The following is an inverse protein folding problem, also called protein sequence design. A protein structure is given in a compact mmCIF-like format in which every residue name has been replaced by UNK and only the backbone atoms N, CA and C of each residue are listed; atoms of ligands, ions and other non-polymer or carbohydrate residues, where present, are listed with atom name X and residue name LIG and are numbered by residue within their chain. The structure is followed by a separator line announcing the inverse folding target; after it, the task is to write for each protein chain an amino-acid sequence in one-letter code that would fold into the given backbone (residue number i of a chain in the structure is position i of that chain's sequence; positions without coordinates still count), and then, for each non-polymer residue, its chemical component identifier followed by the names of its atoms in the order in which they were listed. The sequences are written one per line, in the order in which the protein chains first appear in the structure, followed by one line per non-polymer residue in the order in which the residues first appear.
data_IF_799276818587
#
_entry.id   IF_799276818587
#
_cell.length_a   1.000
_cell.length_b   1.000
_cell.length_c   1.000
_cell.angle_alpha   90.00
_cell.angle_beta   90.00
_cell.angle_gamma   90.00
#
_symmetry.space_group_name_H-M   'P 1'
#
loop_
_entity.id
_entity.type
_entity.pdbx_description
1 polymer ?
#
# COMPACT_ATOMS: atom_id res chain seq x y z
N UNK A 1 15.63 -1.31 -23.90
CA UNK A 1 16.95 -1.79 -23.46
C UNK A 1 18.42 -1.52 -23.93
N UNK A 2 19.22 -2.10 -22.68
CA UNK A 2 20.75 -1.75 -22.68
C UNK A 2 21.54 -2.48 -23.16
N UNK A 3 22.42 -3.13 -23.75
CA UNK A 3 23.01 -3.75 -24.49
C UNK A 3 24.58 -3.65 -24.10
N UNK A 4 24.97 -4.02 -23.32
CA UNK A 4 26.65 -4.34 -23.54
C UNK A 4 27.31 -4.93 -24.24
N UNK A 5 28.23 -4.17 -24.70
CA UNK A 5 29.32 -5.20 -25.46
C UNK A 5 30.62 -4.83 -25.00
N UNK A 6 31.28 -6.68 -24.81
CA UNK A 6 32.96 -6.56 -24.59
C UNK A 6 33.66 -7.32 -25.75
N UNK A 7 34.75 -6.88 -25.89
CA UNK A 7 35.79 -7.10 -27.24
C UNK A 7 36.96 -7.28 -26.69
N UNK A 8 37.54 -8.40 -27.37
CA UNK A 8 39.34 -8.30 -27.10
C UNK A 8 39.88 -8.74 -28.47
N UNK A 9 41.05 -9.18 -28.49
CA UNK A 9 41.73 -9.88 -30.11
C UNK A 9 41.22 -10.63 -30.74
N UNK A 10 40.37 -11.37 -29.55
CA UNK A 10 39.74 -12.93 -29.87
C UNK A 10 38.22 -12.90 -30.82
N UNK A 11 37.55 -11.69 -30.11
CA UNK A 11 36.23 -11.24 -30.83
C UNK A 11 35.48 -10.45 -29.33
N UNK A 12 34.08 -10.47 -29.85
CA UNK A 12 33.23 -9.88 -28.98
C UNK A 12 32.18 -10.53 -28.59
N UNK A 13 31.52 -10.19 -27.40
CA UNK A 13 30.60 -10.64 -26.69
C UNK A 13 29.91 -9.49 -26.55
N UNK A 14 28.31 -10.00 -26.61
CA UNK A 14 27.08 -8.98 -25.91
C UNK A 14 26.18 -9.36 -25.12
N UNK A 15 25.78 -8.61 -23.98
CA UNK A 15 24.62 -9.15 -23.20
C UNK A 15 23.76 -7.83 -23.25
N UNK A 16 21.91 -8.04 -23.49
CA UNK A 16 21.51 -7.37 -23.30
C UNK A 16 20.34 -7.33 -21.91
N UNK A 17 20.24 -6.24 -21.06
CA UNK A 17 19.36 -6.13 -20.07
C UNK A 17 18.19 -5.01 -20.79
N UNK A 18 17.07 -5.55 -20.07
CA UNK A 18 16.19 -4.59 -20.48
C UNK A 18 15.46 -4.29 -18.81
N UNK A 19 15.29 -2.66 -19.41
CA UNK A 19 15.07 -2.15 -18.03
C UNK A 19 13.58 -1.77 -18.13
N UNK A 20 13.17 -2.70 -17.01
CA UNK A 20 11.54 -2.25 -16.98
C UNK A 20 11.51 -1.69 -15.80
N UNK A 21 10.62 -0.35 -16.10
CA UNK A 21 10.39 0.47 -15.68
C UNK A 21 8.84 0.51 -14.97
N UNK A 22 8.56 -0.23 -13.74
CA UNK A 22 7.34 -0.15 -13.48
C UNK A 22 6.39 1.27 -12.69
N UNK A 23 5.62 1.30 -13.47
CA UNK A 23 4.72 2.61 -13.30
C UNK A 23 4.33 2.87 -11.83
N UNK A 24 4.69 3.98 -11.32
CA UNK A 24 4.16 4.19 -10.01
C UNK A 24 2.58 4.49 -10.17
N UNK A 25 2.03 2.69 -9.70
CA UNK A 25 0.35 2.92 -9.61
C UNK A 25 -0.10 3.64 -8.44
N UNK A 26 -0.64 4.62 -8.57
CA UNK A 26 -1.22 5.21 -7.33
C UNK A 26 -2.77 3.89 -6.93
N UNK A 27 -2.82 3.64 -6.07
CA UNK A 27 -3.67 2.51 -5.52
C UNK A 27 -5.43 3.35 -6.00
N UNK A 28 -6.02 2.64 -6.37
CA UNK A 28 -7.44 3.34 -6.26
C UNK A 28 -8.63 3.13 -5.21
N UNK A 29 -7.96 3.05 -4.00
CA UNK A 29 -8.51 3.02 -2.83
C UNK A 29 -8.14 2.01 -1.83
N UNK A 30 -8.71 1.35 -0.68
CA UNK A 30 -8.14 0.75 0.09
C UNK A 30 -8.90 -0.87 -0.24
N UNK A 31 -8.38 -1.60 -1.37
CA UNK A 31 -8.27 -2.76 -1.26
C UNK A 31 -7.93 -3.44 0.44
N UNK A 32 -8.62 -4.14 0.80
CA UNK A 32 -7.96 -4.94 1.90
C UNK A 32 -7.17 -5.81 1.38
N UNK A 33 -5.42 -6.14 1.85
CA UNK A 33 -4.63 -7.73 1.26
C UNK A 33 -5.75 -9.11 1.54
N UNK A 34 -6.98 -8.89 2.84
CA UNK A 34 -7.88 -9.84 2.46
C UNK A 34 -9.22 -9.68 1.42
N UNK A 35 -9.44 -8.86 1.40
CA UNK A 35 -10.23 -9.09 -0.25
C UNK A 35 -9.68 -9.39 -1.43
N UNK A 36 -8.29 -9.05 -1.84
CA UNK A 36 -7.99 -10.55 -2.88
C UNK A 36 -7.84 -11.41 -2.47
N UNK A 37 -7.50 -11.73 -0.99
CA UNK A 37 -7.34 -13.32 -0.60
C UNK A 37 -8.65 -13.94 -0.62
N UNK A 38 -9.52 -12.95 -0.20
CA UNK A 38 -11.08 -13.63 -0.66
C UNK A 38 -11.08 -14.16 -2.28
N UNK A 39 -11.05 -13.00 -2.90
CA UNK A 39 -11.02 -13.23 -4.45
C UNK A 39 -10.55 -14.08 -4.90
N UNK A 40 -9.23 -14.82 -4.39
CA UNK A 40 -7.83 -15.87 -4.88
C UNK A 40 -9.11 -17.26 -4.39
N UNK A 41 -9.79 -17.13 -3.87
CA UNK A 41 -10.62 -18.34 -2.66
C UNK A 41 -9.19 -18.93 -1.94
N UNK A 42 -9.02 -18.21 -1.23
CA UNK A 42 -8.19 -18.91 0.28
C UNK A 42 -9.18 -19.83 1.06
N UNK A 43 -8.97 -20.73 1.70
CA UNK A 43 -9.50 -21.44 2.54
C UNK A 43 -10.13 -20.71 3.73
N UNK A 44 -10.82 -20.36 4.18
CA UNK A 44 -11.33 -19.36 5.83
C UNK A 44 -10.49 -19.71 6.72
N UNK A 45 -9.95 -21.11 6.97
CA UNK A 45 -8.86 -21.05 8.15
C UNK A 45 -7.43 -20.69 7.65
N UNK A 46 -7.08 -20.20 6.62
CA UNK A 46 -5.96 -19.45 6.10
C UNK A 46 -6.02 -17.88 6.26
N UNK A 47 -7.19 -17.32 5.65
CA UNK A 47 -7.49 -15.89 6.06
C UNK A 47 -6.48 -15.48 6.91
N UNK A 48 -6.19 -15.71 8.11
CA UNK A 48 -5.72 -14.99 9.30
C UNK A 48 -4.17 -14.85 8.60
N UNK A 49 -3.70 -15.27 7.61
CA UNK A 49 -2.15 -15.18 6.53
C UNK A 49 -2.31 -14.24 5.68
N UNK A 50 -3.51 -14.07 5.81
CA UNK A 50 -3.41 -12.56 4.67
C UNK A 50 -3.57 -11.54 5.64
N UNK A 51 -1.67 -11.22 5.72
CA UNK A 51 -1.01 -10.20 6.33
C UNK A 51 0.08 -9.82 6.07
N UNK A 52 0.15 -8.33 5.47
CA UNK A 52 1.05 -7.46 5.00
C UNK A 52 2.76 -7.93 5.46
N UNK A 53 2.70 -8.76 6.53
CA UNK A 53 3.72 -9.28 6.94
C UNK A 53 3.41 -10.76 6.95
N UNK A 54 4.64 -11.70 6.09
CA UNK A 54 4.55 -13.04 6.50
C UNK A 54 5.14 -13.66 7.17
N UNK A 55 3.99 -13.77 8.27
CA UNK A 55 4.87 -14.66 9.74
C UNK A 55 4.81 -16.22 8.75
N UNK A 56 6.38 -16.03 8.76
CA UNK A 56 6.75 -17.88 8.50
C UNK A 56 6.59 -18.72 9.76
N UNK A 57 5.75 -18.55 10.87
CA UNK A 57 5.49 -18.94 12.27
C UNK A 57 4.12 -20.10 11.63
N UNK A 58 3.35 -18.96 11.10
CA UNK A 58 2.17 -19.26 10.93
C UNK A 58 1.56 -20.88 9.80
N UNK A 59 2.93 -20.84 8.72
CA UNK A 59 2.97 -21.51 7.73
C UNK A 59 3.38 -22.88 8.24
N UNK A 60 4.08 -22.96 9.15
CA UNK A 60 5.16 -23.78 9.43
C UNK A 60 4.47 -24.47 10.50
N UNK A 61 3.14 -24.33 11.45
CA UNK A 61 2.56 -24.67 12.13
C UNK A 61 1.18 -24.89 11.68
N UNK A 62 0.84 -24.28 10.09
CA UNK A 62 -0.42 -24.78 9.27
C UNK A 62 -0.39 -25.58 8.05
N UNK A 63 0.30 -26.75 8.09
CA UNK A 63 0.88 -27.68 6.68
C UNK A 63 -0.20 -27.79 5.58
N UNK A 64 -1.66 -27.45 5.94
CA UNK A 64 -2.32 -27.49 5.31
C UNK A 64 -2.35 -26.25 3.96
N UNK A 65 -1.84 -24.64 4.68
CA UNK A 65 -2.05 -23.56 4.19
C UNK A 65 -1.02 -23.29 3.35
N UNK A 66 0.18 -24.52 3.31
CA UNK A 66 1.22 -24.23 2.58
C UNK A 66 0.73 -24.72 1.17
N UNK A 67 -0.42 -25.41 0.52
CA UNK A 67 -1.19 -25.09 -0.92
C UNK A 67 -1.62 -24.04 -0.79
N UNK A 68 -1.46 -22.85 -0.27
CA UNK A 68 -2.72 -22.01 -0.65
C UNK A 68 -1.66 -20.85 -0.73
N UNK A 69 -0.06 -20.93 -0.93
CA UNK A 69 0.81 -20.34 -0.30
C UNK A 69 0.92 -19.48 -2.24
N UNK A 70 0.72 -20.02 -3.09
CA UNK A 70 0.94 -19.29 -4.32
C UNK A 70 -0.21 -17.89 -4.38
N UNK A 71 -0.96 -18.60 -4.08
CA UNK A 71 -2.51 -17.36 -3.56
C UNK A 71 -2.09 -16.44 -2.76
N UNK A 72 -2.04 -16.87 -2.15
CA UNK A 72 -1.65 -15.49 -0.83
C UNK A 72 -0.29 -14.94 -1.61
N UNK A 73 1.00 -15.66 -1.99
CA UNK A 73 1.98 -14.61 -2.23
C UNK A 73 1.52 -13.77 -3.97
N UNK A 74 0.75 -14.11 -4.55
CA UNK A 74 -0.18 -13.23 -5.73
C UNK A 74 -0.75 -12.04 -5.40
N UNK A 75 -1.77 -12.17 -3.70
CA UNK A 75 -2.30 -10.84 -3.22
C UNK A 75 -1.22 -10.18 -2.70
N UNK A 76 0.13 -10.73 -2.12
CA UNK A 76 1.47 -9.86 -1.37
C UNK A 76 2.37 -9.76 -2.25
N UNK A 77 2.04 -9.85 -3.85
CA UNK A 77 2.89 -9.08 -4.94
C UNK A 77 3.03 -8.11 -5.24
N UNK A 78 4.55 -7.31 -4.76
CA UNK A 78 5.07 -5.68 -4.83
C UNK A 78 5.10 -5.53 -6.18
N UNK A 79 5.27 -6.69 -7.50
CA UNK A 79 5.86 -6.60 -8.65
C UNK A 79 7.55 -6.10 -8.52
N UNK A 80 8.24 -6.23 -7.44
CA UNK A 80 9.47 -5.87 -7.01
C UNK A 80 10.28 -7.39 -7.62
N UNK A 81 11.78 -6.86 -7.96
CA UNK A 81 12.61 -7.70 -8.29
C UNK A 81 13.35 -7.17 -7.44
N UNK A 82 13.05 -8.93 -6.45
CA UNK A 82 14.20 -8.90 -5.13
C UNK A 82 15.23 -9.81 -5.31
N UNK A 83 15.67 -10.29 -6.64
CA UNK A 83 16.52 -11.01 -7.19
C UNK A 83 18.23 -10.66 -6.67
N UNK A 84 18.44 -9.51 -6.80
CA UNK A 84 19.71 -8.90 -6.08
C UNK A 84 20.00 -9.12 -4.61
N UNK A 85 19.00 -8.74 -3.98
CA UNK A 85 18.91 -8.93 -2.58
C UNK A 85 19.26 -10.59 -2.12
N UNK A 86 18.64 -11.27 -2.54
CA UNK A 86 18.24 -13.29 -2.90
C UNK A 86 19.53 -13.14 -2.89
N UNK A 87 20.66 -12.85 -3.85
CA UNK A 87 21.60 -13.30 -4.14
C UNK A 87 22.95 -12.95 -3.28
N UNK A 88 22.69 -11.65 -2.70
CA UNK A 88 23.50 -11.46 -1.73
C UNK A 88 23.38 -12.11 -0.31
N UNK A 89 22.24 -12.39 -0.10
CA UNK A 89 21.64 -13.10 1.11
C UNK A 89 22.06 -15.20 1.37
N UNK A 90 22.89 -15.15 -0.10
CA UNK A 90 23.19 -16.77 -0.44
C UNK A 90 21.93 -17.28 -0.75
N UNK A 91 20.55 -16.86 -1.64
CA UNK A 91 19.64 -18.15 -2.30
C UNK A 91 20.36 -18.40 -3.30
N UNK A 92 20.65 -19.70 -3.83
CA UNK A 92 20.65 -20.08 -4.74
C UNK A 92 20.23 -19.87 -6.31
N UNK A 93 20.92 -19.76 -7.47
CA UNK A 93 20.41 -19.26 -8.85
C UNK A 93 18.93 -20.05 -8.85
N UNK A 94 19.20 -21.19 -8.90
CA UNK A 94 17.84 -22.46 -9.03
C UNK A 94 17.04 -21.96 -8.31
N UNK A 95 16.47 -20.92 -7.01
CA UNK A 95 15.54 -20.33 -6.36
C UNK A 95 15.26 -18.83 -6.35
N UNK A 96 15.67 -18.53 -7.35
CA UNK A 96 15.74 -16.86 -7.85
C UNK A 96 14.37 -16.94 -8.07
N UNK A 97 13.62 -17.62 -8.65
CA UNK A 97 12.26 -16.96 -9.14
C UNK A 97 11.24 -17.29 -8.47
N UNK A 98 11.78 -17.14 -6.81
CA UNK A 98 11.03 -17.16 -5.73
C UNK A 98 10.91 -15.53 -5.42
N UNK A 99 11.86 -14.88 -6.13
CA UNK A 99 12.34 -13.47 -5.52
C UNK A 99 11.92 -12.44 -6.64
N UNK A 100 11.93 -12.92 -7.66
CA UNK A 100 11.30 -11.53 -8.50
C UNK A 100 9.93 -11.64 -8.51
N UNK A 101 9.39 -12.42 -7.81
CA UNK A 101 7.51 -12.63 -7.95
C UNK A 101 7.13 -12.99 -9.32
N UNK A 102 7.39 -12.72 -10.22
CA UNK A 102 7.25 -12.95 -11.69
C UNK A 102 6.57 -13.76 -12.46
N UNK A 103 6.31 -14.93 -11.32
CA UNK A 103 5.79 -16.01 -12.55
C UNK A 103 5.18 -16.94 -11.34
N UNK A 104 4.30 -17.88 -11.68
CA UNK A 104 3.78 -18.98 -10.57
C UNK A 104 5.10 -19.96 -10.37
N UNK A 105 6.05 -19.47 -9.23
CA UNK A 105 7.38 -20.96 -8.95
C UNK A 105 6.14 -21.91 -8.67
N UNK A 106 6.81 -23.30 -9.25
CA UNK A 106 5.95 -24.53 -8.79
C UNK A 106 6.95 -24.70 -7.09
N UNK A 107 6.03 -25.44 -6.56
CA UNK A 107 6.72 -25.66 -5.38
C UNK A 107 7.85 -26.61 -5.18
N UNK A 108 9.06 -25.70 -4.45
CA UNK A 108 10.42 -26.69 -4.64
C UNK A 108 10.73 -27.18 -3.36
N UNK A 109 11.31 -27.67 -2.70
CA UNK A 109 11.62 -28.28 -1.14
C UNK A 109 12.91 -28.09 -1.21
N UNK A 110 13.59 -27.73 -2.23
CA UNK A 110 14.68 -27.23 -1.37
C UNK A 110 14.79 -25.58 -1.41
N UNK A 111 13.75 -25.16 -2.11
CA UNK A 111 14.15 -23.73 -2.26
C UNK A 111 13.50 -23.60 -0.51
N UNK A 112 12.34 -24.15 -0.37
CA UNK A 112 12.08 -24.04 1.56
C UNK A 112 13.45 -23.48 2.44
N UNK A 113 14.45 -24.67 2.37
CA UNK A 113 15.28 -24.02 2.93
C UNK A 113 15.94 -22.78 3.01
N UNK A 114 15.32 -21.86 2.29
CA UNK A 114 15.65 -20.69 1.44
C UNK A 114 14.53 -19.23 2.21
N UNK A 115 13.64 -19.86 2.99
CA UNK A 115 12.64 -19.52 2.98
C UNK A 115 12.83 -17.99 3.54
N UNK A 116 13.64 -17.97 4.76
CA UNK A 116 13.39 -16.98 5.71
C UNK A 116 14.50 -15.81 4.97
N UNK A 117 15.73 -15.86 4.06
CA UNK A 117 16.33 -14.91 3.18
C UNK A 117 15.00 -14.23 2.17
N UNK A 118 15.05 -15.49 1.27
CA UNK A 118 13.95 -15.39 0.46
C UNK A 118 12.52 -14.23 1.07
N UNK A 119 12.01 -14.38 1.96
CA UNK A 119 11.29 -13.72 2.79
C UNK A 119 11.48 -12.47 3.41
N UNK A 120 12.72 -12.23 3.89
CA UNK A 120 13.58 -11.04 4.39
C UNK A 120 13.48 -10.40 2.84
N UNK A 121 14.16 -10.53 2.12
CA UNK A 121 14.66 -9.86 0.79
C UNK A 121 12.79 -9.55 0.56
N UNK A 122 12.27 -10.30 0.14
CA UNK A 122 10.85 -9.56 -0.27
C UNK A 122 10.28 -8.50 0.62
N UNK A 123 10.34 -8.59 2.17
CA UNK A 123 9.97 -8.03 3.13
C UNK A 123 10.84 -6.49 2.95
N UNK A 124 12.03 -6.70 2.51
CA UNK A 124 12.85 -5.64 2.73
C UNK A 124 12.02 -3.98 2.06
N UNK A 125 12.12 -4.11 1.08
CA UNK A 125 11.13 -2.80 0.58
C UNK A 125 9.99 -2.58 1.29
N UNK A 126 9.38 -3.45 1.67
CA UNK A 126 8.14 -3.26 2.48
C UNK A 126 8.44 -2.28 3.74
N UNK A 127 10.01 -3.01 4.99
CA UNK A 127 10.34 -2.46 5.59
C UNK A 127 10.98 -1.07 5.46
N UNK A 128 11.04 -0.76 4.38
CA UNK A 128 11.13 1.16 3.68
C UNK A 128 10.54 1.55 3.34
N UNK A 129 9.02 0.92 3.65
CA UNK A 129 7.70 1.99 3.24
C UNK A 129 7.53 2.65 4.26
N UNK A 130 6.79 3.71 4.61
CA UNK A 130 5.92 4.66 5.97
C UNK A 130 4.45 3.69 6.23
N UNK A 131 4.77 3.64 7.04
CA UNK A 131 3.50 2.98 8.05
C UNK A 131 2.21 3.80 7.44
N UNK A 132 1.15 3.29 8.09
CA UNK A 132 0.08 3.96 7.82
C UNK A 132 0.05 5.81 8.67
N UNK A 133 -0.33 6.82 7.96
CA UNK A 133 -0.81 7.83 9.02
C UNK A 133 -1.60 7.27 10.48
N UNK A 134 -1.39 8.48 11.43
CA UNK A 134 -2.37 8.06 12.38
C UNK A 134 -3.22 9.32 13.08
N UNK A 135 -4.29 9.10 13.61
CA UNK A 135 -4.97 10.41 14.10
C UNK A 135 -5.63 10.71 13.16
N UNK A 136 -6.49 10.27 12.14
CA UNK A 136 -6.89 11.03 10.63
C UNK A 136 -8.27 11.57 11.56
N UNK A 137 -8.16 13.75 11.81
CA UNK A 137 -9.47 14.12 12.06
C UNK A 137 -9.95 14.45 10.67
N UNK A 138 -11.35 14.71 10.58
CA UNK A 138 -11.97 15.27 9.55
C UNK A 138 -13.27 15.68 10.21
N UNK A 139 -13.16 17.59 10.05
CA UNK A 139 -13.44 18.43 10.50
C UNK A 139 -14.19 19.17 9.28
N UNK A 140 -15.67 19.83 9.48
CA UNK A 140 -16.57 20.59 8.72
C UNK A 140 -15.71 21.92 8.93
N UNK A 141 -15.48 22.48 7.68
CA UNK A 141 -15.40 23.89 7.86
C UNK A 141 -16.18 24.85 7.93
N UNK A 142 -16.83 25.68 8.92
CA UNK A 142 -17.91 26.56 9.41
C UNK A 142 -18.30 27.27 7.83
N UNK A 143 -19.68 27.24 7.41
CA UNK A 143 -19.99 28.01 6.42
C UNK A 143 -19.55 27.62 4.66
N UNK A 144 -18.87 26.57 4.81
CA UNK A 144 -18.60 25.81 3.66
C UNK A 144 -18.76 24.63 3.28
N UNK A 145 -18.88 24.14 1.72
CA UNK A 145 -19.40 22.90 1.48
C UNK A 145 -17.33 22.14 1.35
N UNK A 146 -17.06 22.22 3.01
CA UNK A 146 -15.56 21.54 2.53
C UNK A 146 -15.05 21.15 4.17
N UNK A 147 -14.40 20.19 3.97
CA UNK A 147 -13.86 19.26 5.04
C UNK A 147 -12.29 19.50 5.23
N UNK A 148 -12.09 19.75 6.39
CA UNK A 148 -10.43 20.04 6.53
C UNK A 148 -9.93 18.76 7.10
N UNK A 149 -9.23 18.01 6.95
CA UNK A 149 -8.70 16.59 7.22
C UNK A 149 -7.07 16.52 7.44
N UNK A 150 -7.06 16.12 8.35
CA UNK A 150 -5.47 16.19 8.88
C UNK A 150 -5.29 15.00 9.66
N UNK A 151 -3.70 14.39 10.34
CA UNK A 151 -2.96 13.68 10.62
C UNK A 151 -1.65 13.76 11.11
N UNK A 152 -1.32 12.94 12.02
CA UNK A 152 0.08 12.67 12.46
C UNK A 152 0.86 11.86 11.24
N UNK A 153 2.19 12.14 11.05
CA UNK A 153 2.84 11.37 11.17
C UNK A 153 3.03 9.87 10.97
N UNK A 154 3.52 9.01 10.32
CA UNK A 154 3.36 7.61 10.61
C UNK A 154 4.59 6.72 11.65
N UNK A 155 3.87 6.75 12.37
CA UNK A 155 4.90 5.77 13.44
C UNK A 155 6.41 5.45 12.64
N UNK A 156 6.13 4.10 11.71
CA UNK A 156 7.23 3.81 11.17
C UNK A 156 7.51 4.89 9.48
N UNK A 157 8.78 4.82 9.87
CA UNK A 157 9.37 5.34 8.63
C UNK A 157 8.67 6.73 7.93
N UNK A 158 7.72 7.58 9.10
CA UNK A 158 7.62 8.82 8.97
C UNK A 158 8.43 10.12 8.84
N UNK A 159 9.88 9.95 9.17
CA UNK A 159 10.41 11.28 8.12
C UNK A 159 10.86 10.58 6.59
N UNK A 160 10.77 9.67 6.41
CA UNK A 160 10.87 8.97 4.59
C UNK A 160 9.42 9.61 4.08
N UNK A 161 8.58 10.09 4.56
CA UNK A 161 7.12 10.50 3.54
C UNK A 161 7.81 11.99 3.14
N UNK A 162 7.74 11.54 1.72
CA UNK A 162 7.49 12.37 0.69
C UNK A 162 6.52 13.58 0.51
N UNK A 163 5.48 12.41 0.63
CA UNK A 163 3.64 13.09 -0.06
C UNK A 163 2.98 12.10 0.95
N UNK A 164 1.36 12.95 1.02
CA UNK A 164 0.14 12.04 1.69
C UNK A 164 -0.47 11.78 0.19
N UNK A 165 -1.30 11.27 0.14
CA UNK A 165 -2.75 11.03 -1.06
C UNK A 165 -3.82 10.66 0.24
N UNK A 166 -4.77 11.74 0.26
CA UNK A 166 -6.19 11.59 0.87
C UNK A 166 -7.17 10.85 -0.04
N UNK A 167 -7.66 9.84 0.38
CA UNK A 167 -8.41 9.37 -0.51
C UNK A 167 -10.03 9.38 0.19
N UNK A 168 -10.93 10.01 -0.57
CA UNK A 168 -12.36 10.55 0.05
C UNK A 168 -13.26 10.22 -1.17
N UNK A 169 -14.33 10.08 -0.63
CA UNK A 169 -16.07 9.82 -1.49
C UNK A 169 -16.90 9.59 -0.65
N UNK A 170 -17.93 10.24 -0.97
CA UNK A 170 -19.47 9.71 -0.88
C UNK A 170 -19.53 8.47 -0.71
N UNK A 171 -20.31 8.40 0.71
CA UNK A 171 -20.71 6.79 0.99
C UNK A 171 -21.49 5.83 0.08
N UNK A 172 -22.75 6.63 -0.51
CA UNK A 172 -22.79 5.67 -1.65
C UNK A 172 -22.07 5.73 -3.26
N UNK A 173 -21.21 6.05 -2.90
CA UNK A 173 -20.36 5.75 -4.17
C UNK A 173 -19.07 4.92 -4.40
N UNK A 174 -18.59 3.92 -5.05
CA UNK A 174 -17.66 3.02 -4.99
C UNK A 174 -16.29 3.59 -5.09
N UNK A 175 -15.82 4.64 -6.20
CA UNK A 175 -14.40 5.13 -6.75
C UNK A 175 -14.22 6.34 -5.39
N UNK A 176 -13.09 6.52 -5.03
CA UNK A 176 -12.17 7.22 -4.58
C UNK A 176 -11.95 8.58 -5.08
N UNK A 177 -12.09 9.79 -5.03
CA UNK A 177 -11.42 10.63 -5.41
C UNK A 177 -9.81 10.75 -4.67
N UNK A 178 -8.84 11.61 -4.88
CA UNK A 178 -7.38 11.64 -4.57
C UNK A 178 -7.60 12.97 -4.57
N UNK A 179 -6.75 13.51 -3.67
CA UNK A 179 -5.87 14.85 -2.66
C UNK A 179 -4.71 14.47 -2.41
N UNK A 180 -3.69 14.80 -3.59
CA UNK A 180 -2.23 14.51 -3.09
C UNK A 180 -1.51 16.14 -2.40
N UNK A 181 -0.88 15.81 -0.86
CA UNK A 181 -0.27 17.06 -0.43
C UNK A 181 1.15 16.66 0.07
N UNK A 182 1.46 17.67 0.37
CA UNK A 182 2.94 17.08 0.96
C UNK A 182 3.14 17.59 2.94
N UNK A 183 1.68 18.58 3.22
CA UNK A 183 1.48 19.10 4.33
C UNK A 183 0.85 17.66 4.83
N UNK A 184 0.52 17.47 6.59
CA UNK A 184 -0.14 16.75 7.15
C UNK A 184 -1.40 16.94 7.33
N UNK A 185 -1.81 17.90 6.37
CA UNK A 185 -3.63 18.21 5.92
C UNK A 185 -3.99 18.33 4.61
N UNK A 186 -5.44 18.34 4.70
CA UNK A 186 -5.71 18.92 3.36
C UNK A 186 -6.95 19.58 3.40
N UNK A 187 -7.54 20.43 2.61
CA UNK A 187 -8.97 21.25 2.68
C UNK A 187 -9.81 20.40 1.10
N UNK A 188 -10.57 19.60 1.43
CA UNK A 188 -11.60 19.18 0.64
C UNK A 188 -12.37 20.09 0.24
N UNK A 189 -12.74 20.15 -1.31
CA UNK A 189 -13.59 20.91 -1.35
C UNK A 189 -14.52 21.04 -2.50
N UNK A 190 -15.96 21.33 -2.85
CA UNK A 190 -17.13 21.46 -3.91
C UNK A 190 -17.94 19.82 -3.43
N UNK A 191 -17.61 20.51 -1.95
CA UNK A 191 -18.35 18.57 -1.64
C UNK A 191 -19.79 18.86 -1.36
N UNK A 192 -20.60 17.74 -1.81
CA UNK A 192 -22.42 17.29 -1.12
C UNK A 192 -22.71 17.50 -0.17
N UNK A 193 -23.71 18.66 0.05
CA UNK A 193 -23.74 19.00 1.58
C UNK A 193 -24.80 17.95 1.57
N UNK A 194 -25.25 16.99 2.81
CA UNK A 194 -25.57 15.74 3.25
C UNK A 194 -25.43 14.39 3.05
N UNK A 195 -23.96 14.73 2.55
CA UNK A 195 -23.85 13.13 2.01
C UNK A 195 -22.91 13.11 3.38
N UNK A 196 -22.70 11.62 3.74
CA UNK A 196 -21.34 11.28 4.71
C UNK A 196 -20.13 10.57 3.85
N UNK A 197 -19.25 10.98 4.00
CA UNK A 197 -17.69 10.69 3.15
C UNK A 197 -17.58 10.05 4.33
N UNK A 198 -17.00 9.56 3.42
CA UNK A 198 -15.34 7.85 4.02
C UNK A 198 -14.18 9.14 3.90
N UNK A 199 -13.16 8.74 4.51
CA UNK A 199 -11.70 9.58 4.14
C UNK A 199 -10.48 8.79 4.78
N UNK A 200 -9.82 8.30 3.84
CA UNK A 200 -8.74 7.71 4.74
C UNK A 200 -7.63 8.52 3.93
N UNK A 201 -6.05 8.27 4.73
CA UNK A 201 -4.97 8.77 4.17
C UNK A 201 -3.93 7.78 3.88
N UNK A 202 -3.10 7.41 3.10
CA UNK A 202 -1.72 7.12 2.41
C UNK A 202 -0.58 7.97 2.55
N UNK A 203 0.24 7.39 3.57
CA UNK A 203 1.96 8.20 3.20
C UNK A 203 2.71 7.78 1.83
N UNK A 204 3.36 8.55 1.51
CA UNK A 204 4.36 8.09 -0.20
C UNK A 204 5.68 8.05 0.50
N UNK A 205 6.70 7.66 -0.17
CA UNK A 205 8.11 7.69 -0.79
C UNK A 205 8.47 7.23 -1.72
N UNK A 206 9.78 7.54 -2.09
CA UNK A 206 10.02 6.66 -3.59
C UNK A 206 10.28 5.23 -3.41
N UNK A 207 9.60 4.62 -2.40
CA UNK A 207 9.76 3.07 -2.76
C UNK A 207 8.44 2.75 -2.76
N UNK A 208 7.69 3.59 -2.45
CA UNK A 208 5.72 2.84 -2.73
C UNK A 208 5.11 3.69 -1.60
N UNK A 209 3.72 3.51 -1.33
CA UNK A 209 2.86 3.50 -0.64
C UNK A 209 2.88 2.78 0.97
N UNK A 210 2.72 3.75 1.82
CA UNK A 210 1.81 2.45 3.25
C UNK A 210 0.34 2.12 2.59
N UNK A 211 0.41 1.03 3.43
CA UNK A 211 -0.91 0.80 3.88
C UNK A 211 -2.00 1.46 4.40
N UNK A 212 -3.45 1.40 4.15
CA UNK A 212 -4.30 2.20 4.60
C UNK A 212 -4.63 2.06 5.85
N UNK A 213 -5.15 3.22 6.66
CA UNK A 213 -5.79 3.15 8.42
C UNK A 213 -7.07 2.89 7.95
N UNK A 214 -8.07 2.61 9.04
CA UNK A 214 -9.54 2.70 8.80
C UNK A 214 -10.19 4.00 8.38
N UNK A 215 -10.55 3.77 7.48
CA UNK A 215 -11.37 5.22 7.07
C UNK A 215 -12.27 6.11 8.16
N UNK A 216 -12.28 7.39 8.37
CA UNK A 216 -13.15 8.00 9.01
C UNK A 216 -14.12 8.31 8.61
N UNK A 217 -15.66 7.95 8.94
CA UNK A 217 -16.65 8.55 8.19
C UNK A 217 -17.03 10.16 8.80
N UNK A 218 -17.54 11.20 7.96
CA UNK A 218 -17.82 12.37 8.49
C UNK A 218 -19.10 12.52 7.62
N UNK A 219 -20.22 12.90 8.19
CA UNK A 219 -21.79 13.83 7.50
C UNK A 219 -21.39 14.91 7.35
N UNK A 220 -21.58 15.53 6.31
CA UNK A 220 -21.26 16.92 5.76
C UNK A 220 -22.61 17.74 6.12
N UNK A 221 -23.26 18.60 6.66
CA UNK A 221 -24.19 19.26 7.12
C UNK A 221 -23.88 20.88 6.72
N UNK A 222 -25.36 21.01 6.01
CA UNK A 222 -25.76 22.46 5.56
C UNK A 222 -25.44 23.34 7.07
N UNK A 223 -24.80 24.30 7.47
CA UNK A 223 -24.70 25.44 8.09
C UNK A 223 -26.00 26.12 7.94
N UNK A 224 -27.10 26.08 9.17
CA UNK A 224 -28.32 27.44 9.05
C UNK A 224 -27.67 28.57 9.64
N UNK A 225 -28.00 29.51 8.30
CA UNK A 225 -27.36 30.88 8.44
C UNK A 225 -27.61 31.28 9.94
N UNK A 226 -27.42 31.67 10.93
CA UNK A 226 -27.32 32.57 12.52
C UNK A 226 -28.21 33.69 11.91
N UNK A 227 -29.70 33.82 11.32
CA UNK A 227 -30.27 35.51 11.70
C UNK A 227 -30.22 35.27 13.16
N UNK A 228 -29.18 36.12 13.61
CA UNK A 228 -28.96 37.39 15.06
C UNK A 228 -29.59 38.16 15.18
N UNK A 229 -31.14 37.31 15.69
CA UNK A 229 -32.37 38.85 16.44
C UNK A 229 -31.69 39.29 17.49
N UNK A 230 -30.36 40.50 17.88
CA UNK A 230 -30.19 40.89 19.16
C UNK A 230 -31.26 41.25 19.47
N UNK A 231 -31.80 41.11 20.50
CA UNK A 231 -33.07 42.04 21.27
C UNK A 231 -31.58 42.26 22.89
N UNK A 232 -30.93 43.73 22.55
CA UNK A 232 -31.28 44.89 23.11
C UNK A 232 -32.23 45.01 24.43
N UNK A 233 -31.90 44.44 25.60
CA UNK A 233 -32.29 44.14 26.66
C UNK A 233 -31.55 45.95 27.46
N UNK A 234 -32.17 47.06 27.47
CA UNK A 234 -31.72 47.80 28.16
C UNK A 234 -32.36 47.90 29.45
N UNK A 235 -30.65 48.40 30.63
CA UNK A 235 -31.05 48.16 32.13
C UNK A 235 -31.07 49.81 32.07
#
# INVERSE_FOLDING_TARGET
TYTCNACNDLGCANSSVELTVHPFVIPTGPESLLACCKQQNLLPECLSACTVDIDVNLYLYNPHCMNEFSKLLKCAKDGVDHRQCCIYNGVPSSCLGYCDQGGDAPLNLFCLNFTSQILTCVQELHRSLPGPPVDIIVQQIPGRNALNVSWNPPLRNGKLVEVYIVYYKPSYVSNYLKFRTEKNWAVLTDLNVSATYEVTVTAVNQNGFSNFPPSVSHQLSAVAAHTGEGKLRMV
#
